data_IF_546000314812
#
_entry.id   IF_546000314812
#
_cell.length_a   1.000
_cell.length_b   1.000
_cell.length_c   1.000
_cell.angle_alpha   90.00
_cell.angle_beta   90.00
_cell.angle_gamma   90.00
#
_symmetry.space_group_name_H-M   'P 1'
#
loop_
_entity.id
_entity.type
_entity.pdbx_description
1 polymer ?
#
# COMPACT_ATOMS: atom_id res chain seq x y z
N UNK A 1 -5.87 -1.73 -36.46
CA UNK A 1 -5.22 -0.99 -35.13
C UNK A 1 -4.09 -1.88 -34.92
N UNK A 2 -2.62 -1.10 -35.02
CA UNK A 2 -1.64 -2.18 -34.75
C UNK A 2 -1.40 -2.43 -33.48
N UNK A 3 -0.56 -3.01 -32.99
CA UNK A 3 -0.35 -3.36 -31.41
C UNK A 3 0.21 -1.98 -30.65
N UNK A 4 0.93 -1.34 -31.42
CA UNK A 4 1.49 -0.06 -30.59
C UNK A 4 -0.07 1.08 -30.25
N UNK A 5 -1.06 0.66 -31.36
CA UNK A 5 -2.29 1.51 -31.19
C UNK A 5 -3.02 0.96 -30.20
N UNK A 6 -3.21 -0.23 -30.11
CA UNK A 6 -3.93 -0.39 -28.86
C UNK A 6 -2.72 -0.16 -27.76
N UNK A 7 -1.89 -0.45 -27.22
CA UNK A 7 -1.10 0.16 -26.36
C UNK A 7 -1.18 1.10 -26.04
N UNK A 8 -1.01 2.31 -26.41
CA UNK A 8 -1.91 3.58 -26.60
C UNK A 8 -2.76 3.92 -26.36
N UNK A 9 -3.75 3.73 -26.84
CA UNK A 9 -5.20 3.54 -26.25
C UNK A 9 -5.30 2.96 -24.84
N UNK A 10 -4.58 2.31 -24.51
CA UNK A 10 -4.74 1.64 -23.14
C UNK A 10 -4.20 2.55 -22.10
N UNK A 11 -3.27 2.97 -22.44
CA UNK A 11 -2.40 3.92 -21.63
C UNK A 11 -3.50 5.33 -21.30
N UNK A 12 -3.74 5.26 -22.59
CA UNK A 12 -5.02 6.91 -22.68
C UNK A 12 -5.89 6.44 -21.57
N UNK A 13 -6.29 5.19 -21.68
CA UNK A 13 -6.98 5.02 -20.93
C UNK A 13 -7.34 4.94 -19.43
N UNK A 14 -6.07 4.47 -19.21
CA UNK A 14 -5.69 4.52 -17.50
C UNK A 14 -4.98 5.95 -17.36
N UNK A 15 -4.28 6.94 -17.91
CA UNK A 15 -3.91 7.96 -17.67
C UNK A 15 -5.11 9.05 -17.12
N UNK A 16 -6.29 8.63 -18.24
CA UNK A 16 -7.83 9.24 -18.05
C UNK A 16 -8.46 8.86 -16.43
N UNK A 17 -8.36 7.37 -16.18
CA UNK A 17 -8.84 7.04 -14.58
C UNK A 17 -7.89 7.66 -13.59
N UNK A 18 -6.58 7.91 -13.84
CA UNK A 18 -5.86 8.51 -12.95
C UNK A 18 -5.67 10.20 -12.81
N UNK A 19 -5.90 10.50 -13.69
CA UNK A 19 -6.28 12.07 -13.77
C UNK A 19 -7.69 12.16 -13.31
N UNK A 20 -8.77 11.46 -13.31
CA UNK A 20 -9.86 11.67 -12.84
C UNK A 20 -9.67 11.59 -11.31
N UNK A 21 -9.05 10.46 -10.62
CA UNK A 21 -8.99 9.96 -8.95
C UNK A 21 -8.31 11.51 -9.00
N UNK A 22 -6.96 12.05 -9.26
CA UNK A 22 -6.03 13.57 -8.69
C UNK A 22 -7.73 14.20 -8.58
N UNK A 23 -8.45 15.01 -9.68
CA UNK A 23 -9.21 15.48 -9.69
C UNK A 23 -10.65 15.23 -8.51
N UNK A 24 -11.03 14.48 -8.84
CA UNK A 24 -12.02 13.90 -7.24
C UNK A 24 -11.24 14.09 -5.90
N UNK A 25 -10.18 13.47 -5.66
CA UNK A 25 -9.48 14.01 -3.90
C UNK A 25 -8.77 15.30 -4.41
N UNK A 26 -9.01 16.19 -5.29
CA UNK A 26 -8.93 17.79 -5.19
C UNK A 26 -10.04 18.77 -5.39
N UNK A 27 -11.19 17.80 -5.02
CA UNK A 27 -12.85 18.14 -5.06
C UNK A 27 -12.64 18.78 -6.29
N UNK A 28 -12.65 19.17 -7.31
CA UNK A 28 -12.63 19.85 -8.92
C UNK A 28 -13.81 18.74 -9.47
N UNK A 29 -14.38 18.07 -9.01
CA UNK A 29 -15.38 16.79 -9.56
C UNK A 29 -16.41 16.87 -8.56
N UNK A 30 -16.20 17.40 -7.16
CA UNK A 30 -17.51 17.61 -6.14
C UNK A 30 -17.09 15.86 -5.72
N UNK A 31 -15.81 15.26 -5.49
CA UNK A 31 -15.83 13.69 -5.01
C UNK A 31 -14.50 13.99 -3.73
N UNK A 32 -14.32 12.88 -3.55
CA UNK A 32 -13.48 12.62 -2.23
C UNK A 32 -12.22 11.68 -2.12
N UNK A 33 -11.50 11.43 -1.60
CA UNK A 33 -10.68 10.55 -1.41
C UNK A 33 -11.10 9.65 -1.88
N UNK A 34 -12.17 9.16 -1.08
CA UNK A 34 -12.56 8.06 -0.87
C UNK A 34 -13.20 7.76 -2.58
N UNK A 35 -13.46 8.62 -3.69
CA UNK A 35 -14.08 8.19 -4.73
C UNK A 35 -13.04 7.88 -5.53
N UNK A 36 -11.94 8.85 -5.42
CA UNK A 36 -10.03 8.68 -6.02
C UNK A 36 -10.05 7.48 -5.77
N UNK A 37 -10.32 6.59 -4.42
CA UNK A 37 -9.41 5.67 -4.15
C UNK A 37 -10.22 4.17 -4.77
N UNK A 38 -11.38 4.63 -5.00
CA UNK A 38 -12.58 3.72 -5.48
C UNK A 38 -12.11 3.17 -6.92
N UNK A 39 -11.98 4.40 -7.91
CA UNK A 39 -11.92 4.59 -9.16
C UNK A 39 -10.39 3.62 -9.41
N UNK A 40 -9.26 4.07 -8.72
CA UNK A 40 -7.99 3.30 -8.49
C UNK A 40 -7.91 1.93 -8.46
N UNK A 41 -8.76 1.56 -7.22
CA UNK A 41 -8.66 0.34 -6.83
C UNK A 41 -9.60 -0.33 -7.91
N UNK A 42 -10.59 -0.14 -8.47
CA UNK A 42 -11.65 -0.73 -9.40
C UNK A 42 -10.48 -1.22 -10.21
N UNK A 43 -10.03 -0.18 -11.23
CA UNK A 43 -9.21 -0.68 -12.18
C UNK A 43 -7.72 -1.46 -11.76
N UNK A 44 -7.46 -1.23 -10.80
CA UNK A 44 -6.30 -2.21 -10.35
C UNK A 44 -6.93 -3.45 -10.16
N UNK A 45 -8.06 -3.65 -9.40
CA UNK A 45 -8.49 -5.52 -9.43
C UNK A 45 -9.00 -5.74 -10.55
N UNK A 46 -9.56 -4.81 -11.49
CA UNK A 46 -9.59 -5.28 -13.10
C UNK A 46 -8.23 -6.10 -13.55
N UNK A 47 -7.15 -5.24 -13.43
CA UNK A 47 -5.68 -5.54 -13.73
C UNK A 47 -5.38 -6.78 -13.44
N UNK A 48 -5.19 -6.93 -11.93
CA UNK A 48 -4.83 -8.35 -11.24
C UNK A 48 -6.04 -9.16 -11.40
N UNK A 49 -7.48 -9.29 -11.59
CA UNK A 49 -8.47 -10.04 -12.68
C UNK A 49 -7.80 -10.71 -13.59
N UNK A 50 -7.61 -10.32 -14.67
CA UNK A 50 -7.06 -10.29 -16.05
C UNK A 50 -5.76 -10.99 -16.10
N UNK A 51 -5.05 -10.41 -14.93
CA UNK A 51 -3.41 -11.58 -15.15
C UNK A 51 -3.57 -12.10 -14.22
N UNK A 52 -4.48 -12.55 -13.24
CA UNK A 52 -4.47 -14.08 -12.58
C UNK A 52 -5.93 -14.51 -12.13
N UNK A 53 -6.48 -14.87 -13.43
CA UNK A 53 -8.39 -14.90 -13.00
C UNK A 53 -8.45 -16.28 -12.58
N UNK A 54 -9.41 -15.79 -11.10
CA UNK A 54 -9.90 -17.09 -10.48
C UNK A 54 -10.56 -16.67 -9.75
N UNK A 55 -11.46 -17.56 -8.75
CA UNK A 55 -12.51 -17.34 -7.50
C UNK A 55 -11.42 -17.79 -6.08
N UNK A 56 -12.09 -16.10 -5.35
CA UNK A 56 -11.41 -16.31 -3.56
C UNK A 56 -10.03 -16.31 -3.48
N UNK A 57 -9.70 -15.74 -5.02
CA UNK A 57 -8.17 -14.89 -4.69
C UNK A 57 -8.19 -13.46 -4.98
N UNK A 58 -9.18 -12.69 -4.84
CA UNK A 58 -8.63 -11.00 -4.67
C UNK A 58 -7.98 -10.63 -4.26
N UNK A 59 -7.63 -10.89 -2.44
CA UNK A 59 -6.83 -10.02 -2.31
C UNK A 59 -5.36 -10.91 -2.83
N UNK A 60 -4.63 -11.86 -3.04
CA UNK A 60 -3.66 -12.33 -3.40
C UNK A 60 -3.29 -11.92 -4.41
N UNK A 61 -3.89 -11.68 -6.01
CA UNK A 61 -3.36 -11.58 -6.88
C UNK A 61 -3.55 -9.74 -6.96
N UNK A 62 -3.79 -9.18 -6.21
CA UNK A 62 -3.93 -7.41 -6.05
C UNK A 62 -2.75 -7.20 -5.71
N UNK A 63 -2.31 -7.89 -4.20
CA UNK A 63 -1.20 -7.58 -3.55
C UNK A 63 0.25 -8.35 -4.73
N UNK A 64 -0.01 -9.43 -5.16
CA UNK A 64 1.20 -9.81 -6.28
C UNK A 64 1.08 -8.75 -7.53
N UNK A 65 0.04 -7.97 -7.81
CA UNK A 65 0.26 -7.14 -9.30
C UNK A 65 0.43 -5.66 -9.07
N UNK A 66 -0.02 -5.76 -7.54
CA UNK A 66 1.25 -4.16 -6.60
C UNK A 66 2.50 -4.32 -6.39
N UNK A 67 2.77 -5.39 -6.09
CA UNK A 67 4.53 -6.05 -5.87
C UNK A 67 5.16 -6.01 -6.87
N UNK A 68 4.62 -6.89 -7.52
CA UNK A 68 5.63 -7.72 -8.54
C UNK A 68 5.64 -6.76 -9.86
N UNK A 69 4.37 -6.47 -10.52
CA UNK A 69 4.03 -5.32 -11.58
C UNK A 69 4.56 -3.79 -11.48
N UNK A 70 4.72 -3.17 -10.26
CA UNK A 70 5.29 -1.81 -10.19
C UNK A 70 6.64 -1.59 -10.38
N UNK A 71 6.70 -0.32 -10.35
CA UNK A 71 8.36 -0.09 -10.96
C UNK A 71 9.11 0.26 -9.27
N UNK A 72 10.28 -0.86 -9.41
CA UNK A 72 11.06 -0.74 -7.57
C UNK A 72 10.93 0.74 -7.25
N UNK A 73 11.05 1.52 -8.45
CA UNK A 73 11.07 3.14 -7.89
C UNK A 73 10.64 3.55 -7.26
N UNK A 74 8.75 3.14 -7.06
CA UNK A 74 8.03 3.55 -6.35
C UNK A 74 8.49 2.53 -4.87
N UNK A 75 8.79 1.95 -4.41
CA UNK A 75 8.83 1.41 -3.21
C UNK A 75 7.26 0.44 -2.39
N UNK A 76 6.92 0.41 -4.17
CA UNK A 76 5.71 -0.13 -3.46
C UNK A 76 5.36 -1.41 -2.45
N UNK A 77 6.37 -2.39 -2.26
CA UNK A 77 6.60 -3.66 -1.09
C UNK A 77 7.03 -3.00 -0.31
N UNK A 78 7.47 -1.75 0.32
CA UNK A 78 7.51 -1.53 1.94
C UNK A 78 6.71 -1.70 2.81
N UNK A 79 7.13 -2.37 3.82
CA UNK A 79 6.49 -2.76 5.08
C UNK A 79 6.46 -1.31 6.15
N UNK A 80 5.03 -0.87 6.57
CA UNK A 80 4.74 0.22 7.28
C UNK A 80 5.46 0.12 8.60
N UNK A 81 6.17 0.40 8.87
CA UNK A 81 6.89 0.32 10.56
C UNK A 81 6.29 0.83 11.56
N UNK A 82 5.46 1.63 11.79
CA UNK A 82 4.83 2.20 12.95
C UNK A 82 3.61 1.20 13.16
N UNK A 83 2.78 0.43 11.77
CA UNK A 83 2.42 -0.61 11.90
C UNK A 83 2.70 -1.75 12.96
N UNK A 84 3.94 -2.17 12.00
CA UNK A 84 4.62 -2.92 12.52
C UNK A 84 4.91 -3.06 14.39
N UNK A 85 5.49 -1.57 14.70
CA UNK A 85 5.59 -1.49 16.09
C UNK A 85 4.51 -1.92 17.03
N UNK A 86 2.79 -1.11 16.18
CA UNK A 86 1.95 -1.89 17.20
C UNK A 86 1.41 -2.89 17.54
N UNK A 87 1.19 -3.64 15.99
CA UNK A 87 1.21 -5.02 16.05
C UNK A 87 2.07 -6.02 16.72
N UNK A 88 3.79 -5.60 16.81
CA UNK A 88 4.56 -6.49 17.99
C UNK A 88 3.79 -6.02 19.42
N UNK A 89 3.92 -4.61 19.57
CA UNK A 89 3.09 -4.09 21.43
C UNK A 89 1.87 -5.09 21.96
N UNK A 90 1.07 -5.19 20.71
CA UNK A 90 -0.45 -5.83 20.89
C UNK A 90 0.48 -7.90 21.38
N UNK A 91 1.20 -7.62 20.52
CA UNK A 91 2.36 -9.23 21.51
C UNK A 91 3.16 -9.08 22.34
N UNK A 92 3.03 -8.02 22.92
CA UNK A 92 4.29 -8.24 23.63
C UNK A 92 5.72 -8.38 23.64
N UNK A 93 6.37 -8.38 22.17
CA UNK A 93 7.11 -8.54 21.83
C UNK A 93 8.60 -7.59 21.93
N UNK A 94 8.90 -6.79 23.00
CA UNK A 94 9.54 -6.01 23.32
C UNK A 94 11.32 -5.82 23.01
N UNK A 95 11.43 -7.06 22.76
CA UNK A 95 13.01 -7.07 22.28
C UNK A 95 12.77 -6.84 20.73
N UNK A 96 11.89 -7.28 20.59
CA UNK A 96 12.02 -6.54 18.98
C UNK A 96 11.59 -5.19 18.57
N UNK A 97 10.75 -4.95 19.52
CA UNK A 97 10.62 -3.45 18.61
C UNK A 97 11.81 -2.61 19.63
N UNK A 98 12.45 -2.72 20.36
CA UNK A 98 13.30 -1.80 20.80
C UNK A 98 14.88 -2.82 19.33
N UNK A 99 15.00 -3.72 18.62
CA UNK A 99 15.64 -3.47 17.60
C UNK A 99 15.27 -2.66 15.90
N UNK A 100 14.01 -2.92 16.11
CA UNK A 100 13.14 -1.69 15.07
C UNK A 100 13.20 -0.69 15.13
N UNK A 101 13.21 -0.11 16.76
CA UNK A 101 13.74 1.48 17.13
C UNK A 101 14.79 1.83 16.98
N UNK A 102 16.23 0.97 16.75
CA UNK A 102 17.16 1.59 16.55
C UNK A 102 18.06 1.16 15.53
N UNK A 103 16.73 1.18 14.57
CA UNK A 103 17.07 1.14 13.19
C UNK A 103 16.94 2.46 12.55
N UNK A 104 16.11 3.17 13.20
CA UNK A 104 15.94 4.74 13.10
C UNK A 104 16.34 5.23 14.38
N UNK A 105 17.10 5.72 15.02
CA UNK A 105 17.48 6.13 16.15
C UNK A 105 17.35 7.82 16.43
N UNK A 106 16.59 8.45 15.78
CA UNK A 106 16.31 10.27 15.65
C UNK A 106 14.67 10.15 15.38
N UNK A 107 13.97 8.92 15.10
CA UNK A 107 12.24 8.84 14.91
C UNK A 107 11.98 8.94 15.73
N UNK A 108 12.37 7.26 16.18
CA UNK A 108 11.50 6.62 17.87
C UNK A 108 12.10 7.10 18.81
N UNK A 109 13.29 8.14 18.98
CA UNK A 109 13.61 8.25 20.07
C UNK A 109 12.20 8.63 20.87
N UNK A 110 12.27 9.16 22.22
CA UNK A 110 11.63 9.80 23.51
C UNK A 110 10.81 10.99 23.08
N UNK A 111 10.14 11.68 23.12
CA UNK A 111 9.50 12.75 22.74
C UNK A 111 9.08 13.05 21.11
N UNK A 112 9.16 11.77 20.62
CA UNK A 112 8.72 12.02 19.21
C UNK A 112 8.04 11.39 18.96
N UNK A 113 6.79 10.75 19.68
CA UNK A 113 5.77 10.55 19.94
C UNK A 113 4.83 10.93 18.90
N UNK A 114 4.70 12.05 18.74
CA UNK A 114 3.89 12.94 18.03
C UNK A 114 4.28 13.35 17.15
N UNK A 115 5.95 12.90 16.71
CA UNK A 115 6.21 14.07 15.09
C UNK A 115 5.68 13.22 14.31
N UNK A 116 5.22 14.07 13.07
CA UNK A 116 4.91 13.76 11.94
C UNK A 116 5.75 12.53 11.14
N UNK A 117 4.97 11.47 10.57
CA UNK A 117 5.86 10.25 9.95
C UNK A 117 5.66 10.89 8.40
N UNK A 118 6.33 10.42 7.35
CA UNK A 118 6.53 9.55 6.65
C UNK A 118 6.90 8.65 5.65
N UNK A 119 6.65 7.79 4.78
CA UNK A 119 6.96 6.52 4.61
C UNK A 119 8.13 6.72 4.01
N UNK A 120 8.79 7.09 3.13
CA UNK A 120 10.29 7.32 2.87
C UNK A 120 11.28 7.35 4.14
N UNK A 121 10.63 8.37 5.09
CA UNK A 121 11.96 8.26 6.41
C UNK A 121 11.65 7.09 7.24
N UNK A 122 10.76 6.21 7.10
CA UNK A 122 10.23 5.41 8.14
C UNK A 122 10.35 3.78 7.96
N UNK A 123 10.05 3.68 6.57
CA UNK A 123 9.61 2.55 6.29
C UNK A 123 10.88 1.21 5.52
N UNK A 124 10.69 0.64 5.47
CA UNK A 124 11.93 -0.47 5.24
C UNK A 124 11.33 -1.80 4.55
N UNK A 125 12.15 -2.14 3.40
CA UNK A 125 12.17 -3.43 2.51
C UNK A 125 12.15 -4.43 3.67
N UNK A 126 10.73 -5.60 3.09
CA UNK A 126 11.44 -6.36 3.89
C UNK A 126 12.57 -7.43 4.27
N UNK A 127 13.31 -7.12 3.60
CA UNK A 127 14.69 -7.87 3.93
C UNK A 127 15.60 -7.03 4.84
N UNK A 128 15.22 -5.93 5.15
CA UNK A 128 15.95 -5.31 6.25
C UNK A 128 15.19 -5.56 7.21
N UNK A 129 14.35 -5.05 7.76
CA UNK A 129 13.54 -5.87 9.05
C UNK A 129 13.82 -7.64 8.92
N UNK A 130 13.68 -8.69 8.43
CA UNK A 130 14.33 -9.80 8.68
C UNK A 130 16.09 -9.41 8.99
N UNK A 131 16.87 -8.56 8.72
CA UNK A 131 18.09 -9.05 8.90
C UNK A 131 18.34 -7.92 10.70
N UNK A 132 17.51 -7.44 10.63
CA UNK A 132 17.16 -6.84 12.44
C UNK A 132 17.16 -7.89 12.95
N UNK A 133 15.61 -8.94 12.86
CA UNK A 133 15.52 -9.89 13.18
C UNK A 133 14.72 -11.02 12.47
N UNK A 134 15.58 -12.31 12.33
CA UNK A 134 15.04 -13.58 11.87
C UNK A 134 13.56 -14.07 12.03
N UNK A 135 13.26 -13.45 13.18
CA UNK A 135 11.94 -13.95 13.80
C UNK A 135 10.45 -13.48 13.49
N UNK A 136 10.98 -11.83 12.65
CA UNK A 136 10.13 -10.93 11.99
C UNK A 136 9.25 -11.87 10.70
N UNK A 137 10.57 -12.71 10.23
CA UNK A 137 9.98 -13.49 8.76
C UNK A 137 8.85 -14.38 8.83
N UNK A 138 8.39 -14.76 10.18
CA UNK A 138 7.61 -15.79 10.95
C UNK A 138 6.37 -14.82 11.12
N UNK A 139 6.72 -13.61 11.63
CA UNK A 139 5.24 -12.79 12.02
C UNK A 139 4.22 -12.26 11.51
N UNK A 140 5.05 -12.72 9.93
CA UNK A 140 4.06 -12.21 8.73
C UNK A 140 4.17 -10.94 8.67
N UNK A 141 5.14 -10.38 8.19
CA UNK A 141 5.32 -8.69 8.00
C UNK A 141 4.74 -8.65 6.63
N UNK A 142 4.40 -9.53 5.47
CA UNK A 142 3.74 -8.82 4.83
C UNK A 142 2.29 -8.87 4.70
N UNK A 143 2.32 -8.91 5.81
CA UNK A 143 0.47 -8.56 6.99
C UNK A 143 0.55 -6.98 6.48
N UNK A 144 1.87 -6.42 7.10
CA UNK A 144 2.23 -4.85 7.06
C UNK A 144 2.79 -4.06 5.82
N UNK A 145 2.80 -4.83 4.85
CA UNK A 145 3.07 -4.38 3.45
C UNK A 145 1.95 -3.24 2.80
N UNK A 146 2.63 -2.25 2.18
CA UNK A 146 1.83 -1.17 1.36
C UNK A 146 0.60 -1.88 0.89
N UNK A 147 0.81 -2.66 -0.10
CA UNK A 147 -0.47 -3.11 -0.83
C UNK A 147 -1.23 -4.03 -0.50
N UNK A 148 -0.79 -4.36 1.21
CA UNK A 148 -1.69 -5.21 1.65
C UNK A 148 -2.60 -4.71 2.61
N UNK A 149 -2.25 -3.38 3.19
CA UNK A 149 -2.64 -2.94 4.61
C UNK A 149 -3.66 -1.82 3.31
N UNK A 150 -2.94 -1.47 2.15
CA UNK A 150 -3.96 -0.65 1.08
C UNK A 150 -5.42 -1.34 0.70
N UNK A 151 -4.93 -3.03 0.83
CA UNK A 151 -6.16 -3.79 -0.20
C UNK A 151 -7.19 -4.15 1.07
N UNK A 152 -6.44 -4.18 2.34
CA UNK A 152 -7.39 -4.59 3.34
C UNK A 152 -7.77 -3.42 4.25
N UNK A 153 -7.69 -2.64 4.46
CA UNK A 153 -8.06 -1.14 5.11
C UNK A 153 -8.22 0.18 4.36
N UNK A 154 -8.02 -0.09 3.44
CA UNK A 154 -8.69 1.55 2.12
C UNK A 154 -9.64 0.79 1.35
N UNK A 155 -8.67 -0.20 0.41
CA UNK A 155 -10.15 -0.43 -0.61
C UNK A 155 -11.45 -1.34 -0.40
N UNK A 156 -10.50 -2.33 0.57
CA UNK A 156 -12.09 -3.26 1.18
C UNK A 156 -12.88 -3.17 1.87
N UNK A 157 -12.34 -2.08 2.73
CA UNK A 157 -12.91 -1.27 3.34
C UNK A 157 -14.15 -0.17 2.66
N UNK A 158 -13.37 0.62 2.15
CA UNK A 158 -14.66 1.40 1.68
C UNK A 158 -15.60 0.75 0.13
N UNK A 159 -14.98 -0.24 0.00
CA UNK A 159 -15.88 -1.28 -0.97
C UNK A 159 -17.33 -2.04 -0.26
N UNK A 160 -16.92 -2.12 0.89
CA UNK A 160 -17.96 -3.17 1.79
C UNK A 160 -18.41 -2.28 2.97
N UNK A 161 -17.79 -1.20 3.61
CA UNK A 161 -18.06 -0.64 4.52
C UNK A 161 -18.40 0.71 4.48
N UNK A 162 -18.04 1.29 3.37
CA UNK A 162 -18.04 2.59 2.84
C UNK A 162 -17.44 3.93 3.96
N UNK A 163 -16.36 3.30 4.54
CA UNK A 163 -15.60 4.07 5.40
C UNK A 163 -14.07 3.36 5.22
N UNK A 164 -13.02 4.06 6.13
CA UNK A 164 -11.54 3.34 5.91
C UNK A 164 -11.98 2.63 7.56
N UNK A 165 -11.41 1.80 7.81
CA UNK A 165 -10.66 1.04 8.69
C UNK A 165 -9.70 1.44 9.64
N UNK A 166 -9.50 0.65 10.65
CA UNK A 166 -9.12 1.95 12.20
C UNK A 166 -7.25 1.88 11.83
N UNK A 167 -6.54 0.96 11.11
CA UNK A 167 -5.55 0.98 10.92
C UNK A 167 -4.84 2.87 9.86
N UNK A 168 -5.95 2.76 9.02
CA UNK A 168 -6.07 3.70 7.89
C UNK A 168 -6.48 5.65 7.82
N UNK A 169 -5.83 6.49 7.35
CA UNK A 169 -6.99 7.73 7.17
C UNK A 169 -6.68 8.34 5.74
N UNK A 170 -7.94 8.97 5.20
CA UNK A 170 -8.21 9.58 4.35
C UNK A 170 -7.27 11.43 4.13
N UNK A 171 -6.47 11.06 5.30
CA UNK A 171 -6.06 13.08 5.26
C UNK A 171 -4.28 12.71 5.36
N UNK A 172 -4.04 13.15 4.80
CA UNK A 172 -2.44 13.48 5.21
C UNK A 172 -2.13 14.50 5.95
N UNK A 173 -1.16 13.78 7.05
CA UNK A 173 -0.84 15.25 8.20
C UNK A 173 0.26 15.91 8.23
N UNK A 174 0.80 15.86 6.58
CA UNK A 174 1.66 16.70 6.13
C UNK A 174 1.62 17.18 4.96
N UNK A 175 2.17 18.61 4.94
CA UNK A 175 2.09 19.74 3.91
C UNK A 175 2.64 19.46 2.72
N UNK A 176 3.91 18.63 3.42
CA UNK A 176 5.06 18.44 1.80
C UNK A 176 4.34 16.57 1.45
N UNK A 177 5.05 17.04 -0.19
CA UNK A 177 4.79 15.83 -0.37
C UNK A 177 5.47 14.49 -0.51
N UNK A 178 4.24 13.47 0.10
CA UNK A 178 5.06 12.03 0.67
C UNK A 178 3.87 10.97 -0.10
N UNK A 179 4.57 9.86 -0.53
CA UNK A 179 3.68 8.97 -1.27
C UNK A 179 3.09 8.13 0.31
N UNK A 180 3.31 7.71 1.22
CA UNK A 180 2.84 7.60 2.35
C UNK A 180 3.49 8.46 3.60
N UNK A 181 1.94 8.77 4.71
CA UNK A 181 2.27 9.49 5.71
C UNK A 181 1.51 8.96 6.77
N UNK A 182 1.68 9.38 8.11
CA UNK A 182 1.29 8.85 8.93
C UNK A 182 0.25 9.95 9.78
N UNK A 183 -0.84 9.77 10.30
CA UNK A 183 -2.07 10.13 11.08
C UNK A 183 -1.54 9.46 12.53
N UNK A 184 -1.05 10.62 13.34
CA UNK A 184 -0.97 10.52 15.21
C UNK A 184 -2.83 10.70 15.04
N UNK A 185 -3.00 9.39 16.07
CA UNK A 185 -4.19 9.19 16.48
C UNK A 185 -3.97 8.88 17.79
N UNK A 186 -4.63 8.98 19.07
CA UNK A 186 -4.99 9.40 20.68
C UNK A 186 -6.13 8.44 20.68
N UNK A 187 -6.25 6.94 20.97
CA UNK A 187 -7.16 6.24 20.99
C UNK A 187 -7.93 6.37 22.64
N UNK A 188 -8.75 6.27 22.95
CA UNK A 188 -9.37 6.41 24.09
C UNK A 188 -10.30 5.34 24.70
N UNK A 189 -10.05 4.31 25.45
CA UNK A 189 -9.39 5.14 26.91
C UNK A 189 -7.82 5.39 27.56
N UNK A 190 -7.24 4.54 26.87
CA UNK A 190 -6.09 4.22 27.22
C UNK A 190 -4.78 5.37 26.94
N UNK A 191 -5.47 6.27 26.20
CA UNK A 191 -5.09 7.40 25.72
C UNK A 191 -3.71 7.52 24.57
N UNK A 192 -3.65 5.79 24.37
CA UNK A 192 -2.06 5.81 23.51
C UNK A 192 -2.42 6.44 22.11
N UNK A 193 -1.19 6.82 21.71
CA UNK A 193 -1.17 7.43 20.43
C UNK A 193 -0.43 6.00 19.62
N UNK A 194 -1.60 5.57 18.48
CA UNK A 194 -1.45 5.25 17.35
C UNK A 194 -0.95 6.10 15.85
N UNK A 195 -1.25 5.32 15.18
CA UNK A 195 -0.66 5.54 13.59
C UNK A 195 -1.37 5.22 12.70
N UNK A 196 -2.45 6.11 11.82
CA UNK A 196 -3.09 5.95 11.12
C UNK A 196 -2.22 6.02 9.49
N UNK A 197 -1.78 5.21 8.79
CA UNK A 197 -1.44 5.42 7.41
C UNK A 197 -2.81 6.14 6.14
N UNK A 198 -1.86 6.99 5.61
CA UNK A 198 -2.77 7.48 4.46
C UNK A 198 -2.15 7.16 3.55
N UNK A 199 -2.21 6.84 2.21
CA UNK A 199 -1.57 6.90 0.98
C UNK A 199 -2.04 8.30 -0.25
N UNK A 200 -1.22 8.58 -0.73
CA UNK A 200 -1.43 9.52 -1.65
C UNK A 200 -2.14 9.19 -2.57
N UNK A 201 -2.98 9.96 -3.27
CA UNK A 201 -3.94 9.34 -4.09
C UNK A 201 -2.58 9.62 -5.52
N UNK A 202 -2.32 10.67 -5.86
CA UNK A 202 -1.15 10.57 -7.13
C UNK A 202 -0.22 9.10 -6.92
N UNK A 203 0.50 9.05 -5.82
CA UNK A 203 1.26 8.00 -5.84
C UNK A 203 0.55 6.78 -6.02
N UNK A 204 -0.31 6.32 -5.85
CA UNK A 204 -1.57 5.39 -6.17
C UNK A 204 -1.90 5.37 -7.68
N UNK A 205 -1.72 6.00 -8.14
CA UNK A 205 -2.14 6.82 -9.83
C UNK A 205 -0.52 5.94 -10.31
N UNK A 206 0.41 6.62 -9.85
CA UNK A 206 1.82 6.41 -10.27
C UNK A 206 2.08 4.49 -10.11
N UNK A 207 1.67 3.75 -8.84
CA UNK A 207 1.37 2.63 -9.07
C UNK A 207 0.54 2.33 -9.79
N UNK A 208 -0.71 2.76 -10.07
CA UNK A 208 -1.39 1.89 -11.32
C UNK A 208 -1.18 2.21 -13.01
N UNK A 209 -0.32 3.30 -12.78
CA UNK A 209 0.31 3.35 -14.28
C UNK A 209 1.29 2.66 -14.81
N UNK A 210 2.39 2.35 -13.49
CA UNK A 210 3.05 0.89 -13.68
C UNK A 210 2.97 0.03 -13.83
N UNK A 211 1.94 -0.63 -13.19
CA UNK A 211 1.01 -2.10 -13.56
C UNK A 211 0.40 -2.33 -14.70
N UNK A 212 -0.02 -1.43 -15.27
CA UNK A 212 -0.31 -1.12 -16.45
C UNK A 212 0.62 -1.17 -17.56
N UNK A 213 1.60 -0.47 -17.34
CA UNK A 213 2.88 -0.81 -18.13
C UNK A 213 3.41 -1.80 -18.24
N UNK A 214 3.96 -2.55 -17.34
CA UNK A 214 3.95 -3.55 -17.20
C UNK A 214 3.36 -4.73 -17.77
N UNK A 215 1.97 -4.61 -17.67
CA UNK A 215 1.31 -5.95 -18.06
C UNK A 215 1.26 -5.55 -20.05
N UNK A 216 1.08 -4.77 -20.22
CA UNK A 216 1.45 -4.75 -22.00
C UNK A 216 2.98 -5.09 -22.35
N UNK A 217 3.97 -4.85 -21.50
CA UNK A 217 5.32 -5.04 -21.87
C UNK A 217 5.20 -6.39 -21.62
N UNK A 218 4.80 -7.17 -21.38
CA UNK A 218 4.93 -8.56 -21.16
C UNK A 218 4.40 -9.34 -22.09
N UNK A 219 3.23 -8.85 -23.01
CA UNK A 219 2.57 -9.58 -24.25
C UNK A 219 0.82 -8.89 -24.42
N UNK A 220 0.67 -9.78 -25.27
CA UNK A 220 -1.11 -9.78 -25.01
C UNK A 220 -1.35 -10.22 -23.69
N UNK A 221 -2.30 -9.78 -23.32
CA UNK A 221 -2.62 -9.98 -21.71
C UNK A 221 -3.13 -11.52 -21.77
N UNK A 222 -1.93 -12.12 -21.44
CA UNK A 222 -2.51 -13.46 -20.96
C UNK A 222 -1.93 -13.69 -19.72
N UNK A 223 -3.05 -14.35 -18.99
CA UNK A 223 -2.61 -14.82 -17.54
C UNK A 223 -1.04 -15.10 -17.32
N UNK A 224 -0.71 -14.32 -16.15
CA UNK A 224 0.73 -14.77 -15.27
C UNK A 224 0.81 -15.88 -15.28
N UNK A 225 1.89 -16.71 -15.42
CA UNK A 225 1.75 -17.81 -14.97
C UNK A 225 1.75 -17.97 -13.32
N UNK A 226 0.30 -18.79 -12.81
CA UNK A 226 -0.16 -18.98 -11.40
C UNK A 226 1.23 -19.26 -10.66
N UNK A 227 1.86 -18.23 -9.76
CA UNK A 227 3.03 -18.45 -9.02
C UNK A 227 2.94 -19.40 -8.01
N UNK A 228 4.02 -20.69 -7.80
CA UNK A 228 3.69 -21.55 -6.77
C UNK A 228 3.74 -20.94 -5.69
N UNK A 229 3.94 -19.88 -5.16
CA UNK A 229 3.65 -19.41 -3.97
C UNK A 229 3.88 -18.00 -4.05
N UNK A 230 2.23 -17.43 -3.69
CA UNK A 230 2.17 -16.10 -3.57
C UNK A 230 3.39 -15.36 -3.03
N UNK A 231 3.72 -13.88 -2.91
CA UNK A 231 4.52 -13.20 -2.59
C UNK A 231 3.73 -12.95 -0.81
N UNK A 232 2.83 -12.46 -0.95
CA UNK A 232 1.62 -12.12 0.28
C UNK A 232 1.57 -13.17 1.32
N UNK A 233 1.81 -14.41 0.72
CA UNK A 233 1.66 -16.07 1.50
C UNK A 233 3.15 -16.33 2.38
N UNK A 234 4.30 -15.67 2.12
CA UNK A 234 5.29 -16.03 2.39
C UNK A 234 6.04 -17.57 1.64
N UNK A 235 7.63 -17.75 1.57
CA UNK A 235 7.67 -19.27 1.32
C UNK A 235 7.63 -19.52 2.56
N UNK A 236 7.19 -20.88 2.68
CA UNK A 236 6.78 -21.63 3.87
C UNK A 236 8.12 -22.52 4.15
#
# INVERSE_FOLDING_TARGET
MSQADRIAEFHEWVNGRVELAKRLDADECGGTYADAILVLSAVLSGFASDASPGKGRDMVRFVEAWFTLSDPALNAGRVSVPLLLDALREEGETAIIEKVRASRPGIFAPGNDSRVLVGDEIDQAEAELVALDPDLATKGLRRLSYGRVFYEHVRSAYTHEYHLSEPASEFAQTSWPARVSYVNFIRPPDRRVRRLIHFDVAWVGDILESVATSLVTAGPIEPLSEPKTWWVRGSA
#
